data_IF_854810335273
#
_entry.id   IF_854810335273
#
_cell.length_a   1.000
_cell.length_b   1.000
_cell.length_c   1.000
_cell.angle_alpha   90.00
_cell.angle_beta   90.00
_cell.angle_gamma   90.00
#
_symmetry.space_group_name_H-M   'P 1'
#
loop_
_entity.id
_entity.type
_entity.pdbx_description
1 polymer ?
#
# COMPACT_ATOMS: atom_id res chain seq x y z
N UNK A 1 -1.74 24.91 8.07
CA UNK A 1 -2.02 22.93 7.92
C UNK A 1 -3.33 23.53 9.34
N UNK A 2 -4.19 23.17 9.07
CA UNK A 2 -5.63 23.05 10.50
C UNK A 2 -5.84 21.38 10.54
N UNK A 3 -5.17 20.47 11.05
CA UNK A 3 -5.08 19.61 10.96
C UNK A 3 -5.42 19.25 12.89
N UNK A 4 -6.74 18.37 13.15
CA UNK A 4 -7.17 18.14 14.03
C UNK A 4 -7.34 16.82 14.41
N UNK A 5 -7.26 16.60 16.05
CA UNK A 5 -7.11 15.10 16.20
C UNK A 5 -7.89 14.65 17.38
N UNK A 6 -8.64 13.98 17.64
CA UNK A 6 -9.74 13.33 18.34
C UNK A 6 -9.72 12.03 18.98
N UNK A 7 -9.29 11.91 20.10
CA UNK A 7 -9.18 10.12 20.17
C UNK A 7 -10.29 10.16 20.95
N UNK A 8 -11.42 9.11 20.43
CA UNK A 8 -12.33 9.23 21.12
C UNK A 8 -12.31 7.88 22.74
N UNK A 9 -13.35 7.94 23.39
CA UNK A 9 -13.53 7.09 24.53
C UNK A 9 -13.15 5.75 24.06
N UNK A 10 -13.96 4.97 23.08
CA UNK A 10 -13.80 3.73 22.46
C UNK A 10 -12.20 3.13 22.06
N UNK A 11 -10.90 4.27 21.61
CA UNK A 11 -9.84 4.03 21.48
C UNK A 11 -9.68 4.50 20.19
N UNK A 12 -10.75 4.75 19.53
CA UNK A 12 -10.90 5.14 17.89
C UNK A 12 -10.08 6.15 17.52
N UNK A 13 -9.27 6.39 16.65
CA UNK A 13 -8.38 8.04 17.02
C UNK A 13 -9.50 8.53 15.23
N UNK A 14 -9.75 10.15 15.77
CA UNK A 14 -10.37 10.51 14.11
C UNK A 14 -9.59 11.81 13.97
N UNK A 15 -9.04 11.91 12.65
CA UNK A 15 -8.06 12.85 12.55
C UNK A 15 -9.02 13.68 11.04
N UNK A 16 -9.04 14.98 11.20
CA UNK A 16 -9.33 15.67 9.54
C UNK A 16 -8.74 17.04 9.45
N UNK A 17 -8.68 17.63 8.24
CA UNK A 17 -7.82 18.49 7.63
C UNK A 17 -8.98 19.44 6.94
N UNK A 18 -9.16 20.81 7.16
CA UNK A 18 -10.35 20.99 6.94
C UNK A 18 -9.37 22.48 5.89
N UNK A 19 -10.15 21.69 4.47
CA UNK A 19 -9.55 22.61 3.07
C UNK A 19 -10.86 23.42 2.51
N UNK A 20 -11.20 24.85 2.90
CA UNK A 20 -12.51 25.46 2.92
C UNK A 20 -12.81 25.90 1.98
N UNK A 21 -11.55 25.74 1.02
CA UNK A 21 -11.49 26.23 -0.26
C UNK A 21 -11.96 25.61 -1.85
N UNK A 22 -12.06 24.06 -1.22
CA UNK A 22 -12.48 22.73 -1.75
C UNK A 22 -14.11 22.83 -1.68
N UNK A 23 -14.99 22.25 -2.75
CA UNK A 23 -16.37 21.59 -2.33
C UNK A 23 -16.32 20.07 -2.28
N UNK A 24 -15.36 19.00 -2.53
CA UNK A 24 -14.95 18.11 -2.07
C UNK A 24 -14.37 17.32 -0.85
N UNK A 25 -14.50 16.08 -0.21
CA UNK A 25 -13.66 15.27 0.93
C UNK A 25 -13.21 14.20 0.26
N UNK A 26 -12.20 14.31 0.38
CA UNK A 26 -11.50 12.43 0.77
C UNK A 26 -11.66 12.15 2.10
N UNK A 27 -12.07 10.63 2.15
CA UNK A 27 -12.13 9.98 3.69
C UNK A 27 -12.23 9.03 3.67
N UNK A 28 -11.64 8.20 5.22
CA UNK A 28 -11.35 6.45 4.80
C UNK A 28 -11.04 6.17 5.98
N UNK A 29 -10.94 5.05 6.12
CA UNK A 29 -10.45 3.99 7.19
C UNK A 29 -9.12 3.41 7.18
N UNK A 30 -8.19 3.59 7.90
CA UNK A 30 -6.53 3.11 7.68
C UNK A 30 -6.41 2.38 9.24
N UNK A 31 -6.04 0.71 8.78
CA UNK A 31 -5.66 -0.14 9.72
C UNK A 31 -4.73 0.02 9.81
N UNK A 32 -4.28 -0.54 10.52
CA UNK A 32 -2.83 -1.11 11.35
C UNK A 32 -2.91 -2.65 11.31
N UNK A 33 -3.11 -3.04 9.92
CA UNK A 33 -3.22 -4.71 9.83
C UNK A 33 -3.02 -4.70 8.43
N UNK A 34 -2.20 -5.92 7.46
CA UNK A 34 -1.68 -5.64 6.37
C UNK A 34 -1.42 -7.00 5.98
N UNK A 35 -0.93 -7.73 4.83
CA UNK A 35 -0.34 -9.02 4.96
C UNK A 35 0.49 -9.56 6.03
N UNK A 36 1.41 -8.62 6.58
CA UNK A 36 2.23 -9.18 7.07
C UNK A 36 1.79 -9.45 8.74
N UNK A 37 0.35 -9.42 8.61
CA UNK A 37 -0.12 -9.56 10.04
C UNK A 37 -1.22 -10.89 10.05
N UNK A 38 -0.69 -11.37 8.68
CA UNK A 38 -1.47 -12.75 9.00
C UNK A 38 -0.61 -14.02 9.03
N UNK A 39 -0.65 -15.56 9.59
CA UNK A 39 -0.12 -16.27 9.99
C UNK A 39 0.25 -17.10 8.34
N UNK A 40 0.80 -18.08 8.51
CA UNK A 40 1.04 -19.62 7.55
C UNK A 40 -0.45 -19.70 6.54
N UNK A 41 -1.40 -20.41 7.49
CA UNK A 41 -2.91 -20.29 7.29
C UNK A 41 -4.15 -19.49 6.58
N UNK A 42 -3.17 -18.09 6.82
CA UNK A 42 -4.27 -16.88 6.85
C UNK A 42 -3.61 -15.75 5.32
N UNK A 43 -2.65 -16.50 4.81
CA UNK A 43 -1.47 -16.03 3.42
C UNK A 43 -2.71 -15.35 2.64
N UNK A 44 -2.78 -14.21 2.62
CA UNK A 44 -4.04 -13.59 1.19
C UNK A 44 -5.30 -13.11 2.07
N UNK A 45 -5.63 -13.51 3.33
CA UNK A 45 -7.16 -13.43 3.84
C UNK A 45 -6.99 -11.72 4.17
N UNK A 46 -6.16 -11.41 4.18
CA UNK A 46 -6.53 -9.55 4.32
C UNK A 46 -7.02 -9.05 2.94
N UNK A 47 -6.15 -9.41 1.56
CA UNK A 47 -6.89 -9.01 0.45
C UNK A 47 -8.18 -9.39 0.19
N UNK A 48 -8.40 -11.05 0.67
CA UNK A 48 -9.84 -11.51 0.27
C UNK A 48 -10.71 -10.93 1.32
N UNK A 49 -10.19 -9.89 2.41
CA UNK A 49 -11.41 -9.27 3.38
C UNK A 49 -11.87 -7.79 2.74
N UNK A 50 -10.60 -7.60 2.15
CA UNK A 50 -10.95 -6.07 1.24
C UNK A 50 -12.06 -6.60 -0.02
N UNK A 51 -12.15 -7.33 -0.77
CA UNK A 51 -12.77 -7.90 -1.57
C UNK A 51 -14.49 -8.26 -1.44
N UNK A 52 -14.28 -8.78 -0.04
CA UNK A 52 -15.40 -9.03 0.27
C UNK A 52 -16.22 -8.04 1.47
N UNK A 53 -15.48 -7.13 1.70
CA UNK A 53 -16.25 -5.84 2.36
C UNK A 53 -17.59 -5.30 1.58
N UNK A 54 -17.44 -4.89 0.29
CA UNK A 54 -17.88 -4.48 -0.69
C UNK A 54 -19.30 -5.57 -0.53
N UNK A 55 -19.13 -7.18 -0.76
CA UNK A 55 -20.05 -7.99 -0.79
C UNK A 55 -21.51 -8.07 -0.27
N UNK A 56 -21.78 -7.31 0.33
CA UNK A 56 -22.92 -6.75 1.01
C UNK A 56 -22.96 -6.63 2.33
N UNK A 57 -23.85 -6.09 3.64
CA UNK A 57 -24.14 -5.77 4.44
C UNK A 57 -25.17 -6.19 5.38
N UNK A 58 -25.93 -6.10 6.55
CA UNK A 58 -27.00 -6.88 6.46
C UNK A 58 -28.05 -5.46 6.34
N UNK A 59 -27.27 -4.25 5.47
CA UNK A 59 -28.26 -3.29 5.34
C UNK A 59 -28.20 -3.02 4.08
N UNK A 60 -26.97 -3.12 3.36
CA UNK A 60 -26.83 -3.04 1.80
C UNK A 60 -26.45 -4.29 0.75
N UNK A 61 -27.60 -4.61 -0.10
CA UNK A 61 -26.21 -5.75 -1.23
C UNK A 61 -25.23 -5.25 -1.78
N UNK A 62 -24.45 -5.49 -1.90
CA UNK A 62 -23.33 -5.58 -3.15
C UNK A 62 -24.16 -4.20 -4.22
N UNK A 63 -24.59 -4.28 -4.76
CA UNK A 63 -25.21 -3.48 -5.84
C UNK A 63 -25.73 -1.86 -5.00
N UNK A 64 -26.21 -1.84 -4.02
CA UNK A 64 -26.52 -0.70 -3.04
C UNK A 64 -25.59 -0.08 -2.59
N UNK A 65 -24.41 -0.88 -2.28
CA UNK A 65 -22.69 0.03 -1.62
C UNK A 65 -22.54 1.00 -2.72
N UNK A 66 -22.45 0.71 -4.02
CA UNK A 66 -21.95 1.06 -5.29
C UNK A 66 -23.07 2.13 -5.67
N UNK A 67 -24.58 1.73 -5.78
CA UNK A 67 -25.66 2.70 -6.19
C UNK A 67 -25.74 3.87 -5.25
N UNK A 68 -25.46 4.09 -4.42
CA UNK A 68 -25.72 4.51 -3.13
C UNK A 68 -25.01 5.58 -3.30
N UNK A 69 -23.61 5.50 -3.16
CA UNK A 69 -22.26 6.18 -3.83
C UNK A 69 -22.24 6.86 -4.71
N UNK A 70 -22.03 6.22 -6.12
CA UNK A 70 -22.20 6.55 -7.31
C UNK A 70 -23.37 7.88 -7.49
N UNK A 71 -24.73 7.36 -7.34
CA UNK A 71 -25.62 8.72 -6.93
C UNK A 71 -25.40 9.71 -6.58
N UNK A 72 -24.53 9.91 -5.82
CA UNK A 72 -24.00 11.36 -5.31
C UNK A 72 -22.63 11.93 -5.71
N UNK A 73 -22.10 10.93 -6.69
CA UNK A 73 -20.91 11.16 -7.76
C UNK A 73 -19.72 11.15 -7.17
N UNK A 74 -19.89 10.49 -5.57
CA UNK A 74 -18.96 9.90 -5.12
C UNK A 74 -17.84 8.50 -5.70
N UNK A 75 -17.12 8.34 -4.82
CA UNK A 75 -16.33 7.09 -5.48
C UNK A 75 -15.78 6.37 -3.98
N UNK A 76 -15.66 5.01 -3.95
CA UNK A 76 -15.24 4.15 -2.65
C UNK A 76 -14.28 3.09 -3.23
N UNK A 77 -13.28 2.82 -2.16
CA UNK A 77 -12.49 1.63 -2.68
C UNK A 77 -11.76 1.49 -1.60
N UNK A 78 -10.89 0.26 -1.87
CA UNK A 78 -9.92 -0.08 -0.96
C UNK A 78 -8.86 -0.63 -1.44
N UNK A 79 -7.25 -0.52 -0.43
CA UNK A 79 -6.54 -1.09 -0.97
C UNK A 79 -5.27 -1.74 0.44
N UNK A 80 -5.05 -3.11 0.35
CA UNK A 80 -4.19 -3.95 0.86
C UNK A 80 -2.83 -3.56 1.04
N UNK A 81 -1.65 -3.47 1.68
CA UNK A 81 -0.78 -2.89 1.79
C UNK A 81 -0.04 -4.18 2.49
N UNK A 82 1.16 -4.50 2.76
CA UNK A 82 2.20 -5.11 3.78
C UNK A 82 1.92 -5.05 5.04
N UNK A 83 1.54 -3.59 5.34
CA UNK A 83 1.38 -3.45 6.59
C UNK A 83 -0.04 -2.51 7.40
N UNK A 84 -0.23 -2.28 6.15
CA UNK A 84 -1.76 -1.24 6.22
C UNK A 84 -2.87 -2.13 5.28
N UNK A 85 -4.05 -1.86 5.93
CA UNK A 85 -5.55 -2.00 5.02
C UNK A 85 -6.39 -0.44 4.72
N UNK A 86 -6.56 -0.28 3.99
CA UNK A 86 -7.71 1.21 3.70
C UNK A 86 -8.73 1.09 2.97
N UNK A 87 -9.94 1.18 3.71
CA UNK A 87 -11.08 2.09 3.30
C UNK A 87 -11.11 3.36 2.62
N UNK A 88 -11.50 3.76 1.69
CA UNK A 88 -11.75 5.00 1.33
C UNK A 88 -12.84 5.63 0.44
N UNK A 89 -13.19 6.75 0.36
CA UNK A 89 -14.18 7.60 -0.11
C UNK A 89 -13.99 9.07 -0.75
N UNK A 90 -14.16 9.54 -2.03
CA UNK A 90 -14.43 10.56 -2.13
C UNK A 90 -15.47 10.91 -2.38
N UNK A 91 -16.28 12.21 -2.19
CA UNK A 91 -17.91 12.74 -2.28
C UNK A 91 -17.21 14.56 -2.31
N UNK A 92 -18.57 14.93 -2.97
CA UNK A 92 -19.27 16.12 -2.02
C UNK A 92 -19.39 16.51 -0.56
N UNK A 93 -18.77 17.47 -0.33
CA UNK A 93 -19.50 18.14 1.35
C UNK A 93 -20.45 17.49 1.62
N UNK A 94 -21.48 17.74 0.93
CA UNK A 94 -22.94 17.13 1.30
C UNK A 94 -23.46 15.69 1.84
N UNK A 95 -22.32 14.82 0.93
CA UNK A 95 -22.64 13.30 1.01
C UNK A 95 -21.69 12.77 1.83
N UNK A 96 -20.51 13.86 3.00
CA UNK A 96 -19.93 12.87 3.87
C UNK A 96 -20.88 12.03 4.99
N UNK A 97 -21.72 12.33 5.62
CA UNK A 97 -22.79 11.23 6.39
C UNK A 97 -22.99 9.97 5.29
N UNK A 98 -23.46 9.93 4.66
CA UNK A 98 -23.41 8.49 3.44
C UNK A 98 -21.83 7.80 3.48
N UNK A 99 -20.92 8.57 3.32
CA UNK A 99 -19.70 8.04 3.17
C UNK A 99 -19.02 7.53 3.96
N UNK A 100 -18.87 7.55 5.15
CA UNK A 100 -19.27 7.26 6.60
C UNK A 100 -20.00 6.53 7.03
N UNK A 101 -21.56 6.46 7.05
CA UNK A 101 -22.34 5.58 6.69
C UNK A 101 -21.54 4.05 5.73
N UNK A 102 -21.38 4.37 4.95
CA UNK A 102 -20.92 2.99 3.92
C UNK A 102 -20.14 2.39 4.56
N UNK A 103 -18.83 3.52 4.86
CA UNK A 103 -17.65 2.86 5.11
C UNK A 103 -17.40 2.07 6.42
N UNK A 104 -18.79 2.61 7.60
CA UNK A 104 -19.18 2.17 8.82
C UNK A 104 -19.73 0.51 8.39
N UNK A 105 -20.68 1.27 8.15
CA UNK A 105 -21.51 -0.60 7.25
C UNK A 105 -20.57 -1.62 6.88
N UNK A 106 -19.84 -1.56 5.70
CA UNK A 106 -18.84 -2.13 5.15
C UNK A 106 -17.91 -2.94 6.36
N UNK A 107 -17.65 -2.26 7.11
CA UNK A 107 -16.77 -2.51 8.08
C UNK A 107 -16.91 -3.12 9.39
N UNK A 108 -18.11 -2.85 9.64
CA UNK A 108 -18.89 -3.07 11.19
C UNK A 108 -20.07 -4.41 11.18
N UNK A 109 -20.78 -4.61 9.54
CA UNK A 109 -22.15 -5.52 9.51
C UNK A 109 -22.07 -6.23 8.16
N UNK A 110 -20.61 -6.45 7.64
CA UNK A 110 -20.62 -7.12 6.65
C UNK A 110 -21.16 -8.84 6.86
N UNK A 111 -21.53 -9.14 5.51
CA UNK A 111 -22.66 -10.64 6.32
C UNK A 111 -21.57 -12.14 5.82
N UNK A 112 -20.22 -11.21 4.87
CA UNK A 112 -19.54 -12.49 4.18
C UNK A 112 -20.31 -13.79 3.69
N UNK A 113 -20.77 -13.78 3.10
CA UNK A 113 -22.12 -14.30 1.94
C UNK A 113 -21.48 -15.27 1.66
N UNK A 114 -21.38 -17.07 2.03
CA UNK A 114 -20.80 -18.11 1.36
C UNK A 114 -20.34 -18.69 -0.50
N UNK A 115 -21.94 -17.60 -1.10
CA UNK A 115 -21.75 -17.68 -2.56
C UNK A 115 -21.21 -16.38 -2.83
N UNK A 116 -20.82 -15.20 -2.62
CA UNK A 116 -20.48 -14.30 -2.97
C UNK A 116 -18.45 -15.09 -2.67
N UNK A 117 -18.22 -15.11 -1.10
CA UNK A 117 -17.06 -15.36 -0.72
C UNK A 117 -16.50 -16.93 -2.09
N UNK A 118 -17.50 -17.57 -2.87
CA UNK A 118 -16.50 -18.45 -3.44
C UNK A 118 -16.56 -17.91 -5.32
N UNK A 119 -17.51 -16.79 -5.35
CA UNK A 119 -16.88 -16.28 -6.49
C UNK A 119 -15.73 -15.37 -6.39
N UNK A 120 -15.63 -14.76 -5.41
CA UNK A 120 -14.32 -14.11 -5.02
C UNK A 120 -13.22 -14.67 -4.99
N UNK A 121 -13.22 -15.85 -4.26
CA UNK A 121 -12.26 -16.71 -4.11
C UNK A 121 -11.79 -16.94 -6.05
N UNK A 122 -12.70 -17.22 -6.80
CA UNK A 122 -12.45 -17.20 -7.99
C UNK A 122 -11.96 -15.99 -8.77
N UNK A 123 -12.25 -14.76 -8.31
CA UNK A 123 -11.22 -14.00 -8.90
C UNK A 123 -10.42 -13.43 -8.58
N UNK A 124 -10.06 -13.55 -6.86
CA UNK A 124 -8.49 -13.48 -6.62
C UNK A 124 -7.65 -14.57 -7.47
N UNK A 125 -8.16 -15.82 -7.82
CA UNK A 125 -7.14 -16.59 -8.89
C UNK A 125 -6.66 -16.37 -9.84
N UNK A 126 -8.00 -15.16 -10.80
CA UNK A 126 -7.46 -14.56 -11.76
C UNK A 126 -6.04 -13.68 -11.68
N UNK A 127 -6.48 -13.18 -10.72
CA UNK A 127 -5.82 -12.02 -10.16
C UNK A 127 -4.04 -12.96 -10.31
N UNK A 128 -4.16 -13.75 -9.13
CA UNK A 128 -2.93 -14.59 -9.12
C UNK A 128 -2.59 -14.62 -10.33
N UNK A 129 -2.85 -15.50 -10.85
CA UNK A 129 -3.05 -15.59 -13.03
C UNK A 129 -2.16 -14.36 -13.38
N UNK A 130 -2.53 -13.77 -13.22
CA UNK A 130 -2.67 -12.08 -14.26
C UNK A 130 -1.13 -11.83 -13.53
N UNK A 131 -1.12 -11.77 -12.32
CA UNK A 131 0.27 -11.27 -11.73
C UNK A 131 1.45 -12.26 -11.55
N UNK A 132 1.40 -13.61 -12.26
CA UNK A 132 2.25 -14.64 -12.51
C UNK A 132 2.22 -14.59 -13.94
N UNK A 133 1.94 -13.99 -15.30
CA UNK A 133 1.51 -13.58 -16.11
C UNK A 133 2.30 -12.24 -16.81
N UNK A 134 2.75 -10.82 -15.56
CA UNK A 134 3.24 -10.07 -15.34
C UNK A 134 4.70 -10.10 -14.79
N UNK A 135 5.53 -10.10 -15.98
CA UNK A 135 7.23 -10.16 -15.18
C UNK A 135 7.70 -9.02 -14.68
N UNK A 136 7.20 -8.49 -14.07
CA UNK A 136 7.17 -7.42 -13.59
C UNK A 136 6.72 -7.43 -12.09
N UNK A 137 5.29 -7.93 -12.24
CA UNK A 137 5.18 -8.21 -10.77
C UNK A 137 5.73 -9.59 -9.89
N UNK A 138 5.98 -10.42 -11.14
CA UNK A 138 6.89 -11.59 -10.51
C UNK A 138 8.22 -11.11 -10.10
N UNK A 139 8.89 -10.28 -10.83
CA UNK A 139 10.46 -10.47 -10.48
C UNK A 139 10.23 -9.24 -8.84
N UNK A 140 9.27 -8.31 -8.75
CA UNK A 140 9.75 -8.02 -6.90
C UNK A 140 8.52 -8.76 -5.81
N UNK A 141 7.62 -9.61 -6.47
CA UNK A 141 7.21 -10.62 -5.64
C UNK A 141 8.31 -11.91 -5.04
N UNK A 142 9.31 -11.99 -5.91
CA UNK A 142 10.41 -13.24 -5.61
C UNK A 142 11.50 -12.21 -5.25
N UNK A 143 11.64 -11.43 -5.25
CA UNK A 143 12.54 -10.09 -4.62
C UNK A 143 12.34 -10.28 -2.91
N UNK A 144 11.09 -9.65 -2.77
CA UNK A 144 10.34 -9.72 -1.91
C UNK A 144 10.14 -10.77 -1.06
N UNK A 145 9.97 -12.06 -0.96
CA UNK A 145 10.40 -13.10 -0.52
C UNK A 145 11.92 -13.46 -0.05
N UNK A 146 12.60 -13.20 -1.33
CA UNK A 146 14.37 -13.21 -1.26
C UNK A 146 14.78 -12.32 0.09
N UNK A 147 14.46 -11.24 -0.04
CA UNK A 147 14.89 -9.86 0.89
C UNK A 147 14.55 -10.62 2.29
N UNK A 148 13.55 -11.03 2.47
CA UNK A 148 12.72 -11.39 3.93
C UNK A 148 12.47 -13.01 4.18
N UNK A 149 13.32 -13.81 3.90
CA UNK A 149 13.20 -15.18 3.75
C UNK A 149 12.55 -15.48 4.51
N UNK A 150 11.28 -16.31 4.55
CA UNK A 150 11.01 -17.34 5.52
C UNK A 150 9.90 -16.14 6.40
N UNK A 151 9.98 -14.85 6.40
CA UNK A 151 9.12 -14.13 6.71
C UNK A 151 7.71 -13.28 6.43
N UNK A 152 6.90 -12.77 7.28
CA UNK A 152 5.25 -12.71 6.81
C UNK A 152 5.62 -11.63 5.66
N UNK A 153 6.52 -10.49 5.92
CA UNK A 153 6.96 -9.31 5.53
C UNK A 153 7.29 -9.68 4.03
N UNK A 154 8.42 -10.49 3.74
CA UNK A 154 8.06 -10.97 2.37
C UNK A 154 7.18 -11.77 1.24
N UNK A 155 6.34 -11.74 1.95
CA UNK A 155 4.93 -13.09 1.56
C UNK A 155 4.49 -11.79 0.19
N UNK A 156 3.63 -12.35 -1.15
CA UNK A 156 2.64 -11.94 -1.97
C UNK A 156 1.82 -11.32 -1.28
N UNK A 157 0.67 -10.36 -1.35
CA UNK A 157 -0.59 -9.95 -0.72
C UNK A 157 -1.87 -10.60 -1.27
N UNK A 158 -1.38 -11.18 -2.13
CA UNK A 158 -2.45 -11.93 -2.84
C UNK A 158 -2.77 -13.28 -2.11
N UNK A 159 -1.21 -13.98 -1.85
CA UNK A 159 -2.05 -15.23 -1.01
C UNK A 159 -1.46 -16.31 -1.92
N UNK A 160 -1.78 -17.21 -1.53
CA UNK A 160 -1.80 -18.80 -2.44
C UNK A 160 -2.83 -19.14 -3.20
N UNK A 161 -3.17 -19.67 -4.30
CA UNK A 161 -4.16 -20.81 -4.90
C UNK A 161 -4.69 -21.40 -3.44
N UNK A 162 -3.81 -22.06 -2.84
CA UNK A 162 -4.23 -23.10 -1.93
C UNK A 162 -4.65 -22.44 -0.49
N UNK A 163 -4.30 -21.50 -0.33
CA UNK A 163 -4.75 -20.45 0.95
C UNK A 163 -6.29 -19.66 0.76
N UNK A 164 -6.05 -19.47 -0.49
CA UNK A 164 -7.19 -18.33 -0.97
C UNK A 164 -8.41 -19.39 -0.93
N UNK A 165 -8.11 -20.98 -1.56
CA UNK A 165 -9.11 -21.58 -1.60
C UNK A 165 -9.69 -22.56 -0.45
N UNK A 166 -8.44 -22.37 0.58
CA UNK A 166 -9.38 -22.99 1.78
C UNK A 166 -10.23 -22.48 2.64
N UNK A 167 -10.33 -20.73 2.58
CA UNK A 167 -10.71 -19.31 3.43
C UNK A 167 -12.29 -20.05 3.46
N UNK A 168 -12.71 -19.77 5.27
CA UNK A 168 -14.38 -19.65 5.23
C UNK A 168 -14.73 -18.32 5.64
N UNK A 169 -15.95 -17.95 5.43
CA UNK A 169 -16.97 -16.70 6.10
C UNK A 169 -16.11 -16.48 7.27
N UNK A 170 -16.16 -17.72 8.05
CA UNK A 170 -15.95 -18.00 9.98
C UNK A 170 -14.27 -17.25 10.22
N UNK A 171 -13.54 -17.67 9.23
CA UNK A 171 -11.82 -17.35 9.14
C UNK A 171 -11.77 -15.55 8.93
N UNK A 172 -12.66 -15.24 7.96
CA UNK A 172 -12.92 -13.88 7.45
C UNK A 172 -13.27 -13.21 8.62
N UNK A 173 -13.86 -13.33 9.15
CA UNK A 173 -14.71 -12.61 10.77
C UNK A 173 -13.65 -12.45 11.39
N UNK A 174 -12.69 -14.35 11.90
CA UNK A 174 -12.02 -13.91 12.98
C UNK A 174 -10.58 -12.90 12.60
N UNK A 175 -10.49 -12.84 11.75
CA UNK A 175 -9.45 -12.06 11.03
C UNK A 175 -9.97 -10.58 11.37
N UNK A 176 -11.21 -10.24 10.38
CA UNK A 176 -11.62 -8.87 10.92
C UNK A 176 -11.72 -8.62 12.73
N UNK A 177 -12.23 -9.30 13.40
CA UNK A 177 -12.10 -9.20 14.90
C UNK A 177 -11.16 -9.26 15.60
N UNK A 178 -9.99 -9.67 14.80
CA UNK A 178 -8.79 -9.77 15.33
C UNK A 178 -7.35 -8.40 14.99
N UNK A 179 -8.09 -7.78 13.87
CA UNK A 179 -7.47 -7.07 13.84
C UNK A 179 -7.92 -5.46 12.90
N UNK A 180 -9.22 -5.77 13.25
CA UNK A 180 -9.82 -4.35 12.68
C UNK A 180 -10.65 -3.54 14.39
N UNK A 181 -9.56 -3.12 15.30
CA UNK A 181 -9.78 -2.88 16.41
C UNK A 181 -9.58 -1.18 16.79
N UNK A 182 -10.87 -0.30 17.78
CA UNK A 182 -10.68 0.86 17.48
C UNK A 182 -9.36 1.19 17.52
N UNK A 183 -8.48 0.79 18.61
CA UNK A 183 -6.62 0.98 18.77
C UNK A 183 -5.78 1.16 17.89
N UNK A 184 -6.16 0.35 16.69
CA UNK A 184 -5.53 -0.34 15.38
C UNK A 184 -6.27 0.30 14.52
N UNK A 185 -7.35 1.44 14.35
CA UNK A 185 -8.02 2.06 13.31
C UNK A 185 -8.00 3.59 13.39
N UNK A 186 -7.82 4.58 12.06
CA UNK A 186 -7.73 6.01 12.15
C UNK A 186 -9.19 6.34 10.93
N UNK A 187 -10.05 6.85 10.79
CA UNK A 187 -10.77 7.57 10.53
C UNK A 187 -10.02 9.02 10.03
N UNK A 188 -9.90 8.83 8.81
CA UNK A 188 -9.10 10.45 8.44
C UNK A 188 -10.78 11.27 7.60
N UNK A 189 -10.54 12.01 7.87
CA UNK A 189 -10.78 12.90 6.38
C UNK A 189 -10.34 14.50 6.09
N UNK A 190 -10.06 14.63 4.77
CA UNK A 190 -9.30 15.82 3.98
C UNK A 190 -10.04 16.56 2.82
N UNK A 191 -10.55 18.01 3.26
CA UNK A 191 -11.57 18.17 2.61
C UNK A 191 -12.43 19.56 3.13
N UNK A 192 -13.31 20.05 2.68
CA UNK A 192 -13.92 20.85 3.03
C UNK A 192 -15.27 20.00 4.13
N UNK A 193 -14.75 19.92 5.44
CA UNK A 193 -15.07 18.65 6.64
C UNK A 193 -14.76 19.97 7.87
N UNK A 194 -16.04 19.62 8.69
CA UNK A 194 -16.25 20.20 9.92
C UNK A 194 -15.40 19.43 11.33
N UNK A 195 -14.54 19.38 11.96
CA UNK A 195 -13.90 18.35 13.06
C UNK A 195 -14.83 18.07 13.78
N UNK A 196 -15.89 18.57 14.46
CA UNK A 196 -16.90 18.55 15.22
C UNK A 196 -17.82 17.24 14.95
N UNK A 197 -18.52 18.06 13.55
CA UNK A 197 -19.38 17.04 13.05
C UNK A 197 -18.95 15.65 12.53
N UNK A 198 -17.69 15.75 12.04
CA UNK A 198 -16.66 14.72 11.43
C UNK A 198 -16.93 13.75 12.92
N UNK A 199 -16.44 13.93 13.83
CA UNK A 199 -16.33 13.24 15.23
C UNK A 199 -17.56 12.50 15.44
N UNK A 200 -18.76 13.37 15.77
CA UNK A 200 -19.79 12.71 16.13
C UNK A 200 -20.11 11.58 15.15
N UNK A 201 -19.98 11.82 13.74
CA UNK A 201 -20.88 10.71 12.67
C UNK A 201 -20.04 9.58 12.79
N UNK A 202 -18.26 9.70 13.19
CA UNK A 202 -17.72 8.44 13.50
C UNK A 202 -17.89 7.76 14.77
N UNK A 203 -18.02 8.63 15.65
CA UNK A 203 -18.30 8.42 17.07
C UNK A 203 -19.88 7.13 16.82
N UNK A 204 -21.03 7.80 16.19
CA UNK A 204 -22.37 7.32 16.19
C UNK A 204 -22.43 5.41 15.13
N UNK A 205 -21.56 5.66 14.29
CA UNK A 205 -21.34 4.90 13.27
C UNK A 205 -20.58 3.44 13.17
N UNK A 206 -19.24 4.40 14.09
CA UNK A 206 -18.42 3.07 14.38
C UNK A 206 -18.38 2.69 15.61
N UNK A 207 -19.48 2.82 16.20
CA UNK A 207 -19.95 2.18 17.80
C UNK A 207 -19.88 1.03 18.05
N UNK A 208 -19.86 0.23 17.32
CA UNK A 208 -19.74 -1.62 17.29
C UNK A 208 -18.82 -1.78 17.35
N UNK A 209 -17.31 -1.83 16.86
CA UNK A 209 -16.13 -2.03 16.85
C UNK A 209 -15.52 -2.44 17.77
N UNK A 210 -14.86 -3.36 17.85
CA UNK A 210 -14.18 -3.99 18.86
C UNK A 210 -13.22 -3.20 19.66
N UNK A 211 -13.36 -2.83 21.05
CA UNK A 211 -12.69 -1.97 21.67
C UNK A 211 -11.08 -2.36 22.28
N UNK A 212 -10.99 -3.61 22.08
CA UNK A 212 -9.51 -4.32 22.26
C UNK A 212 -9.39 -5.58 21.98
N UNK A 213 -8.58 -5.67 21.33
CA UNK A 213 -7.92 -7.22 20.72
C UNK A 213 -7.72 -7.87 22.45
N UNK A 214 -8.04 -9.24 22.12
CA UNK A 214 -7.30 -10.19 23.30
C UNK A 214 -5.93 -10.22 22.56
N UNK A 215 -5.05 -9.67 22.88
CA UNK A 215 -3.57 -10.15 22.79
C UNK A 215 -3.06 -9.88 20.74
N UNK A 216 -2.75 -8.36 20.78
CA UNK A 216 -2.21 -8.30 19.85
C UNK A 216 -1.01 -9.36 19.44
N UNK A 217 -1.08 -10.21 18.29
CA UNK A 217 -0.11 -10.95 17.98
C UNK A 217 1.34 -10.05 17.78
N UNK A 218 2.40 -10.05 18.63
CA UNK A 218 3.91 -9.62 18.53
C UNK A 218 4.32 -10.26 17.09
N UNK A 219 4.07 -9.05 16.34
CA UNK A 219 5.23 -9.57 15.15
C UNK A 219 6.50 -9.51 15.62
N UNK A 220 7.25 -10.33 14.96
CA UNK A 220 8.95 -10.38 15.34
C UNK A 220 8.98 -9.19 14.10
N UNK A 221 10.28 -8.47 14.83
CA UNK A 221 11.11 -7.77 13.81
C UNK A 221 11.53 -7.88 12.36
N UNK A 222 11.22 -7.43 11.32
CA UNK A 222 11.40 -8.02 9.98
C UNK A 222 13.34 -8.07 9.96
N UNK A 223 14.25 -8.28 9.25
CA UNK A 223 15.39 -8.77 9.38
C UNK A 223 15.49 -9.57 8.01
N UNK A 224 15.85 -8.48 7.04
CA UNK A 224 16.73 -8.37 5.90
C UNK A 224 17.74 -9.39 5.75
N UNK A 225 17.25 -10.18 4.90
CA UNK A 225 18.35 -11.45 4.66
C UNK A 225 18.91 -11.80 3.22
N UNK A 226 18.41 -10.80 2.29
CA UNK A 226 19.31 -10.60 1.44
C UNK A 226 19.26 -12.53 0.53
N UNK A 227 19.11 -12.69 -0.71
CA UNK A 227 19.55 -13.49 -1.24
C UNK A 227 20.04 -13.73 -2.94
N UNK A 228 19.36 -14.74 -3.51
CA UNK A 228 19.09 -14.51 -5.32
C UNK A 228 18.30 -15.59 -5.64
N UNK A 229 17.23 -14.82 -6.60
CA UNK A 229 16.42 -15.20 -7.31
C UNK A 229 16.78 -15.35 -9.00
N UNK A 230 16.43 -16.80 -9.26
CA UNK A 230 16.28 -16.36 -11.15
C UNK A 230 15.07 -17.65 -11.52
N UNK A 231 14.86 -17.34 -12.76
CA UNK A 231 13.71 -18.18 -13.21
C UNK A 231 14.13 -17.15 -14.78
N UNK A 232 13.97 -18.65 -15.23
CA UNK A 232 13.80 -18.45 -16.72
C UNK A 232 12.28 -18.65 -17.68
N UNK A 233 12.14 -17.91 -18.47
CA UNK A 233 11.04 -17.46 -18.86
C UNK A 233 11.11 -17.08 -20.18
N UNK A 234 10.32 -17.84 -21.29
CA UNK A 234 10.73 -17.03 -23.20
C UNK A 234 9.49 -15.54 -23.11
N UNK A 235 10.35 -14.62 -22.89
CA UNK A 235 9.44 -13.04 -22.36
C UNK A 235 10.79 -12.74 -23.66
N UNK A 236 10.39 -11.40 -24.23
CA UNK A 236 10.97 -10.62 -24.59
C UNK A 236 12.32 -10.04 -23.70
N UNK A 237 11.69 -9.43 -22.90
CA UNK A 237 12.71 -8.56 -21.85
C UNK A 237 12.84 -9.60 -20.79
N UNK A 238 14.61 -9.42 -19.93
CA UNK A 238 14.78 -9.98 -18.82
C UNK A 238 14.30 -9.02 -17.50
N UNK A 239 13.86 -9.05 -16.70
CA UNK A 239 13.36 -8.36 -15.36
C UNK A 239 14.75 -8.37 -14.70
N UNK A 240 15.21 -7.52 -13.84
CA UNK A 240 16.57 -7.50 -13.01
C UNK A 240 16.08 -6.59 -11.84
N UNK A 241 16.31 -6.82 -10.91
CA UNK A 241 15.96 -6.13 -9.30
C UNK A 241 17.32 -6.80 -8.41
N UNK A 242 17.64 -5.33 -8.13
CA UNK A 242 19.05 -5.48 -7.22
C UNK A 242 18.53 -4.85 -6.00
N UNK A 243 18.89 -5.21 -4.74
CA UNK A 243 18.70 -4.36 -3.95
C UNK A 243 19.54 -4.55 -2.29
N UNK A 244 19.40 -4.18 -1.53
CA UNK A 244 20.06 -3.66 -0.64
C UNK A 244 18.79 -3.08 0.91
N UNK A 245 19.57 -3.68 2.39
CA UNK A 245 18.80 -3.46 3.25
C UNK A 245 18.28 -1.87 3.37
N UNK A 246 17.26 -1.25 3.05
CA UNK A 246 17.21 0.14 3.63
C UNK A 246 16.50 0.11 4.84
N UNK A 247 15.98 1.71 4.85
CA UNK A 247 15.63 2.47 5.85
C UNK A 247 14.01 2.13 6.39
N UNK A 248 13.73 2.41 7.62
CA UNK A 248 12.65 2.12 8.41
C UNK A 248 11.98 3.77 8.36
N UNK A 249 10.72 3.64 7.94
CA UNK A 249 9.95 5.57 7.34
C UNK A 249 10.22 5.86 8.85
N UNK A 250 10.36 5.59 9.98
CA UNK A 250 10.97 6.61 11.18
C UNK A 250 12.32 6.69 11.44
N UNK A 251 12.68 5.99 11.15
CA UNK A 251 14.61 6.51 11.09
C UNK A 251 14.85 7.71 10.74
N UNK A 252 15.73 8.31 11.63
CA UNK A 252 16.40 9.63 11.12
C UNK A 252 16.96 10.02 9.69
N UNK A 253 17.42 9.08 9.43
CA UNK A 253 18.08 8.77 7.73
C UNK A 253 17.24 8.80 6.60
N UNK A 254 16.06 8.15 6.80
CA UNK A 254 14.69 7.64 5.90
C UNK A 254 14.85 8.60 4.71
N UNK A 255 14.81 10.08 4.58
CA UNK A 255 14.96 11.15 3.53
C UNK A 255 16.24 10.93 3.16
N UNK A 256 17.47 10.72 3.48
CA UNK A 256 18.22 10.64 3.22
C UNK A 256 18.50 9.47 2.02
N UNK A 257 17.86 8.43 2.09
CA UNK A 257 17.59 7.06 1.18
C UNK A 257 16.90 7.63 0.23
N UNK A 258 15.61 8.29 0.27
CA UNK A 258 14.86 8.57 -0.94
C UNK A 258 15.84 9.72 -1.68
N UNK A 259 16.48 10.47 -1.11
CA UNK A 259 17.17 11.70 -1.83
C UNK A 259 18.67 10.71 -2.60
N UNK A 260 18.94 9.47 -2.04
CA UNK A 260 19.84 8.74 -2.67
C UNK A 260 19.19 8.26 -4.40
N UNK A 261 18.38 8.21 -3.59
CA UNK A 261 17.13 6.79 -4.66
C UNK A 261 16.44 7.90 -6.05
N UNK A 262 16.26 9.18 -5.47
CA UNK A 262 16.22 10.12 -6.47
C UNK A 262 17.76 10.41 -7.47
N UNK A 263 18.79 10.63 -6.91
CA UNK A 263 19.96 10.95 -7.27
C UNK A 263 20.43 9.80 -8.46
N UNK A 264 20.16 8.07 -7.90
CA UNK A 264 20.67 7.46 -9.13
C UNK A 264 19.02 6.98 -10.06
N UNK A 265 18.10 6.94 -9.77
CA UNK A 265 17.12 6.60 -10.72
C UNK A 265 15.63 7.17 -10.50
N UNK A 266 15.60 8.33 -10.22
CA UNK A 266 14.63 9.59 -9.67
C UNK A 266 14.02 10.24 -11.25
N UNK A 267 14.48 10.04 -12.06
CA UNK A 267 14.09 10.72 -13.61
C UNK A 267 15.17 11.02 -14.49
N UNK A 268 14.56 11.89 -15.68
CA UNK A 268 15.96 11.32 -16.60
C UNK A 268 17.38 11.65 -16.55
N UNK A 269 17.35 13.02 -15.43
CA UNK A 269 18.59 13.43 -15.12
C UNK A 269 19.32 12.53 -14.02
N UNK A 270 18.88 11.83 -13.53
CA UNK A 270 19.52 10.57 -12.73
C UNK A 270 20.82 10.20 -13.26
N UNK A 271 21.48 9.22 -12.43
CA UNK A 271 22.57 8.90 -13.05
C UNK A 271 22.86 7.26 -13.71
N UNK A 272 21.61 6.44 -13.50
CA UNK A 272 21.67 5.08 -14.16
C UNK A 272 20.76 5.92 -15.58
N UNK A 273 19.68 6.61 -15.53
CA UNK A 273 19.17 6.58 -16.70
C UNK A 273 19.87 7.52 -17.72
N UNK A 274 20.73 8.41 -17.59
CA UNK A 274 21.52 8.63 -18.34
C UNK A 274 22.78 7.78 -18.77
N UNK A 275 23.78 6.68 -17.39
CA UNK A 275 24.83 6.26 -18.27
C UNK A 275 23.77 5.29 -18.51
N UNK A 276 22.77 4.13 -18.17
CA UNK A 276 22.67 3.19 -18.91
C UNK A 276 22.00 3.01 -20.43
N UNK A 277 20.48 4.17 -20.04
CA UNK A 277 19.59 3.99 -21.00
C UNK A 277 20.36 5.33 -22.34
N UNK A 278 20.51 6.27 -21.57
CA UNK A 278 21.32 7.95 -23.09
C UNK A 278 22.02 7.44 -23.95
N UNK A 279 23.37 6.98 -22.69
CA UNK A 279 24.68 6.84 -23.57
C UNK A 279 24.96 5.53 -23.91
N UNK A 280 24.30 4.50 -23.10
CA UNK A 280 24.26 2.91 -23.89
C UNK A 280 23.72 2.20 -24.06
N UNK A 281 21.76 2.49 -24.28
CA UNK A 281 21.14 2.12 -25.11
C UNK A 281 20.85 0.92 -24.03
N UNK A 282 21.25 0.20 -22.61
CA UNK A 282 21.14 -1.10 -22.55
C UNK A 282 19.62 -1.72 -22.09
N UNK A 283 18.59 -0.27 -21.96
CA UNK A 283 17.70 -0.74 -21.49
C UNK A 283 16.44 0.64 -21.66
N UNK A 284 15.19 -0.07 -21.70
CA UNK A 284 14.16 0.90 -22.20
C UNK A 284 13.53 1.32 -20.56
N UNK A 285 13.46 1.26 -19.38
CA UNK A 285 13.25 1.64 -18.13
C UNK A 285 14.61 1.16 -17.48
N UNK A 286 14.45 1.96 -16.30
CA UNK A 286 16.01 2.08 -15.23
C UNK A 286 14.93 2.91 -14.20
N UNK A 287 15.12 2.23 -13.04
CA UNK A 287 14.61 3.37 -11.68
C UNK A 287 15.37 2.79 -10.26
N UNK A 288 15.37 3.21 -9.31
CA UNK A 288 15.89 3.12 -8.41
C UNK A 288 14.61 3.71 -7.17
N UNK A 289 14.35 2.80 -5.98
CA UNK A 289 13.11 2.96 -5.37
C UNK A 289 13.94 2.91 -3.79
N UNK A 290 13.27 3.43 -2.96
CA UNK A 290 13.53 3.17 -1.14
C UNK A 290 12.09 2.68 -0.74
N UNK A 291 11.80 1.73 -0.53
CA UNK A 291 10.25 1.24 0.13
C UNK A 291 10.64 1.06 1.77
N UNK A 292 9.76 2.10 2.75
CA UNK A 292 10.05 2.06 4.41
C UNK A 292 8.84 1.55 4.81
N UNK A 293 8.94 0.03 5.47
CA UNK A 293 8.06 -0.08 6.87
C UNK A 293 8.27 0.40 7.52
N UNK A 294 7.49 -0.58 8.89
CA UNK A 294 7.85 0.28 10.26
C UNK A 294 8.72 0.18 11.44
N UNK A 295 10.04 -1.44 10.44
CA UNK A 295 10.62 -1.74 11.26
C UNK A 295 12.01 -1.59 10.47
N UNK A 296 11.69 -2.10 9.30
CA UNK A 296 13.07 -1.99 8.36
C UNK A 296 12.57 -1.19 7.03
N UNK A 297 13.28 -1.69 5.83
CA UNK A 297 13.21 -1.11 4.80
C UNK A 297 13.95 -2.08 3.75
N UNK A 298 13.73 -1.77 1.98
CA UNK A 298 14.13 -1.82 1.43
C UNK A 298 14.74 -0.69 0.40
N UNK A 299 15.81 -0.71 -0.29
CA UNK A 299 16.88 0.30 -1.06
C UNK A 299 16.65 -0.99 -2.74
N UNK A 300 16.09 -0.36 -3.39
CA UNK A 300 15.95 -1.52 -5.02
C UNK A 300 16.41 -0.47 -5.97
N UNK A 301 16.99 -0.98 -7.43
CA UNK A 301 16.74 -0.69 -8.74
C UNK A 301 16.68 -1.55 -9.26
N UNK A 302 15.76 -1.22 -10.42
CA UNK A 302 14.85 -2.50 -11.01
C UNK A 302 15.22 -1.74 -12.91
N UNK A 303 15.32 -2.86 -13.77
CA UNK A 303 15.70 -2.09 -14.62
C UNK A 303 15.01 -3.38 -15.82
N UNK A 304 14.35 -3.10 -17.01
CA UNK A 304 13.71 -3.67 -18.27
C UNK A 304 15.19 -3.80 -19.43
N UNK A 305 15.23 -4.97 -19.59
CA UNK A 305 16.24 -4.93 -20.88
C UNK A 305 16.45 -6.21 -21.65
N UNK A 306 17.17 -6.40 -22.94
CA UNK A 306 17.23 -7.59 -23.41
C UNK A 306 18.02 -8.59 -22.65
N UNK A 307 17.52 -9.56 -22.96
CA UNK A 307 18.38 -10.53 -22.65
C UNK A 307 20.32 -10.85 -22.49
N UNK A 308 20.22 -10.31 -24.02
CA UNK A 308 21.52 -9.87 -24.55
C UNK A 308 22.28 -8.65 -23.88
N UNK A 309 22.06 -8.01 -23.73
CA UNK A 309 22.11 -6.71 -22.66
C UNK A 309 22.49 -7.04 -20.94
N UNK A 310 22.23 -8.02 -20.37
CA UNK A 310 22.35 -8.12 -18.80
C UNK A 310 23.86 -8.35 -18.89
N UNK A 311 24.41 -8.87 -19.45
CA UNK A 311 25.63 -8.43 -19.28
C UNK A 311 26.83 -7.39 -18.79
N UNK A 312 26.01 -6.52 -19.89
CA UNK A 312 26.66 -5.15 -19.73
C UNK A 312 25.59 -4.30 -18.70
N UNK A 313 24.45 -4.54 -18.50
CA UNK A 313 23.70 -4.05 -17.27
C UNK A 313 24.31 -3.45 -16.38
N UNK A 314 24.38 -4.81 -15.70
CA UNK A 314 24.29 -5.03 -14.17
C UNK A 314 26.24 -4.69 -13.60
N UNK A 315 27.20 -4.67 -14.62
CA UNK A 315 28.09 -4.03 -14.30
C UNK A 315 27.92 -2.94 -14.00
N UNK A 316 27.36 -2.12 -15.07
CA UNK A 316 27.16 -0.40 -15.22
C UNK A 316 26.33 -0.02 -13.89
N UNK A 317 25.20 -0.91 -13.70
CA UNK A 317 24.41 -0.32 -12.56
C UNK A 317 25.61 -0.23 -11.19
N UNK A 318 26.32 -1.67 -11.16
CA UNK A 318 26.79 -1.44 -9.79
C UNK A 318 28.40 -0.89 -9.95
N UNK A 319 28.81 -0.52 -11.04
CA UNK A 319 29.95 1.06 -11.06
C UNK A 319 29.31 1.97 -10.69
N UNK A 320 27.86 2.37 -11.20
CA UNK A 320 26.93 3.93 -10.60
C UNK A 320 26.72 3.97 -9.19
N UNK A 321 26.45 2.80 -8.65
CA UNK A 321 26.17 2.55 -6.88
C UNK A 321 27.46 3.03 -6.58
N UNK A 322 28.60 2.19 -6.96
CA UNK A 322 30.47 2.48 -6.30
C UNK A 322 30.71 3.99 -6.11
N UNK A 323 30.93 4.11 -7.47
CA UNK A 323 31.00 5.97 -7.76
C UNK A 323 29.63 7.07 -7.22
N UNK A 324 28.63 6.52 -6.60
CA UNK A 324 27.48 7.06 -5.95
C UNK A 324 28.03 7.18 -4.20
N UNK A 325 28.46 6.10 -3.89
CA UNK A 325 29.67 5.81 -2.35
C UNK A 325 30.93 7.14 -2.14
N UNK A 326 31.32 7.13 -3.16
CA UNK A 326 32.53 8.01 -3.23
C UNK A 326 32.41 9.18 -3.34
N UNK A 327 31.28 9.62 -4.34
CA UNK A 327 31.21 11.25 -5.11
C UNK A 327 29.50 11.04 -4.78
N UNK A 328 29.30 12.51 -4.56
CA UNK A 328 27.54 12.78 -4.87
C UNK A 328 28.18 14.27 -4.90
N UNK A 329 27.46 15.11 -6.25
CA UNK A 329 27.62 16.56 -6.31
C UNK A 329 26.42 17.17 -5.84
N UNK A 330 26.69 18.13 -5.18
CA UNK A 330 25.95 19.23 -4.32
C UNK A 330 24.68 19.48 -5.48
N UNK A 331 24.91 19.63 -6.55
CA UNK A 331 24.22 19.56 -8.12
C UNK A 331 22.69 18.51 -7.67
N UNK A 332 23.53 17.20 -7.75
CA UNK A 332 22.28 16.01 -7.52
C UNK A 332 21.58 16.42 -6.47
N UNK A 333 22.21 16.61 -5.14
CA UNK A 333 21.61 16.47 -4.24
C UNK A 333 20.60 17.49 -4.38
N UNK A 334 20.66 19.16 -4.50
CA UNK A 334 19.94 20.18 -4.67
C UNK A 334 18.81 20.09 -5.71
N UNK A 335 18.91 19.34 -6.52
CA UNK A 335 18.18 18.62 -7.80
C UNK A 335 17.23 17.53 -7.12
N UNK A 336 17.36 16.32 -6.19
CA UNK A 336 17.04 15.35 -5.81
C UNK A 336 15.63 16.22 -4.60
N UNK A 337 16.14 16.78 -3.86
CA UNK A 337 15.58 17.91 -2.97
C UNK A 337 14.71 19.00 -3.42
N UNK A 338 14.85 19.31 -4.77
CA UNK A 338 13.84 20.26 -5.07
C UNK A 338 12.53 19.19 -5.89
N UNK A 339 13.05 18.08 -6.67
CA UNK A 339 11.84 17.21 -7.13
C UNK A 339 11.05 16.58 -5.85
N UNK A 340 11.96 16.12 -4.69
CA UNK A 340 10.90 15.71 -3.71
C UNK A 340 9.98 16.58 -2.94
N UNK A 341 10.50 17.87 -2.85
CA UNK A 341 9.82 18.97 -2.10
C UNK A 341 8.75 19.39 -3.19
N UNK A 342 9.25 19.12 -4.63
CA UNK A 342 8.34 19.47 -5.35
C UNK A 342 7.05 18.69 -5.26
N UNK A 343 7.37 17.45 -5.17
CA UNK A 343 5.97 16.38 -5.35
C UNK A 343 5.38 16.55 -4.10
N UNK A 344 5.93 16.46 -3.18
CA UNK A 344 5.19 16.85 -1.74
C UNK A 344 4.49 17.76 -1.20
N UNK A 345 4.79 18.95 -1.74
CA UNK A 345 4.08 20.05 -1.95
C UNK A 345 2.45 20.01 -2.35
N UNK A 346 2.79 19.42 -4.04
CA UNK A 346 1.77 19.23 -5.23
C UNK A 346 1.00 18.38 -4.82
N UNK A 347 1.45 17.27 -3.59
CA UNK A 347 0.76 16.08 -3.16
C UNK A 347 -0.87 16.77 -2.39
N UNK A 348 0.16 17.77 -1.63
CA UNK A 348 -0.33 18.41 -0.86
C UNK A 348 -1.81 19.30 -1.15
N UNK A 349 -1.73 19.46 -2.40
CA UNK A 349 -3.27 20.25 -3.04
C UNK A 349 -4.63 19.26 -3.11
N UNK A 350 -4.18 18.23 -2.95
CA UNK A 350 -5.19 16.95 -3.38
C UNK A 350 -5.79 16.30 -2.31
N UNK A 351 -7.15 16.49 -1.43
CA UNK A 351 -7.42 16.15 -0.36
C UNK A 351 -7.29 14.50 -0.40
N UNK A 352 -7.46 13.82 -1.15
CA UNK A 352 -6.84 12.29 -1.32
C UNK A 352 -5.43 11.84 -0.58
N UNK A 353 -4.85 12.36 -1.10
CA UNK A 353 -3.39 12.64 -0.90
C UNK A 353 -3.18 13.14 0.24
N UNK A 354 -4.00 13.92 1.14
CA UNK A 354 -4.20 14.36 2.72
C UNK A 354 -4.40 13.50 3.62
N UNK A 355 -5.60 12.78 3.12
CA UNK A 355 -6.54 11.92 3.87
C UNK A 355 -5.21 10.66 3.89
#
# INVERSE_FOLDING_TARGET
MNVECTRLASGLTVVTENMPHLESVALGTWIKSGSRNETEAEHGIAHLLEHMAFKGTNKRTARQIAEEIENVGGEVNAATSTETTSYYARVLKDNVPLAVDILADILTDSVFDEEELEREKHVILQEIGAADDTPDDVVFDRFSEEAYRGQTIGRSILGTPETVQSFSSDQIRAYLSRNYTTDRMFVVAAGKVDHDEFVKQVEERFASLPTTPSATPVMDAARYTGGESREERDLMDTQVLLGFEGKAYHMRDFYCSQILANILGGGMSSRLFQEVREIRGLCYSVYAFHWGFSDTGIFGIHAATGGEDLPQLVPVIIDELRKSSEVIHQQEIDRARAQIRAQLLMGQESPAARA
#
